data_IF_423394790511
#
_entry.id   IF_423394790511
#
_cell.length_a   1.000
_cell.length_b   1.000
_cell.length_c   1.000
_cell.angle_alpha   90.00
_cell.angle_beta   90.00
_cell.angle_gamma   90.00
#
_symmetry.space_group_name_H-M   'P 1'
#
loop_
_entity.id
_entity.type
_entity.pdbx_description
1 polymer ?
#
# COMPACT_ATOMS: atom_id res chain seq x y z
N UNK A 1 -10.64 -12.10 -1.53
CA UNK A 1 -10.39 -13.29 -0.72
C UNK A 1 -10.92 -12.49 0.66
N UNK A 2 -10.47 -10.73 1.30
CA UNK A 2 -10.94 -10.08 2.03
C UNK A 2 -12.57 -10.59 3.02
N UNK A 3 -13.35 -10.75 1.38
CA UNK A 3 -14.88 -11.13 1.99
C UNK A 3 -14.56 -12.27 2.57
N UNK A 4 -14.05 -13.23 2.06
CA UNK A 4 -13.86 -14.68 2.78
C UNK A 4 -13.06 -14.72 4.10
N UNK A 5 -12.02 -13.71 4.22
CA UNK A 5 -11.88 -14.10 5.67
C UNK A 5 -12.65 -13.08 6.51
N UNK A 6 -13.31 -12.38 6.34
CA UNK A 6 -14.11 -11.63 6.99
C UNK A 6 -15.69 -12.55 7.45
N UNK A 7 -16.07 -13.40 6.78
CA UNK A 7 -16.87 -14.60 7.04
C UNK A 7 -16.08 -15.37 7.55
N UNK A 8 -14.96 -15.98 7.46
CA UNK A 8 -14.45 -17.33 7.95
C UNK A 8 -13.88 -16.65 9.09
N UNK A 9 -13.35 -15.86 9.84
CA UNK A 9 -12.67 -15.48 11.14
C UNK A 9 -13.14 -14.19 11.44
N UNK A 10 -14.13 -13.72 10.99
CA UNK A 10 -14.63 -12.45 11.57
C UNK A 10 -13.80 -11.29 11.22
N UNK A 11 -13.93 -9.99 11.39
CA UNK A 11 -13.23 -8.87 11.20
C UNK A 11 -14.12 -7.85 10.32
N UNK A 12 -13.47 -6.59 9.75
CA UNK A 12 -13.99 -5.82 8.84
C UNK A 12 -13.22 -6.03 7.38
N UNK A 13 -13.36 -6.01 6.06
CA UNK A 13 -12.97 -5.64 4.65
C UNK A 13 -12.76 -4.40 4.61
N UNK A 14 -13.42 -3.31 5.04
CA UNK A 14 -12.62 -1.88 4.85
C UNK A 14 -12.63 -1.48 6.58
N UNK A 15 -11.41 -1.12 7.24
CA UNK A 15 -11.36 -1.04 8.30
C UNK A 15 -10.75 0.22 8.45
N UNK A 16 -11.22 1.03 9.75
CA UNK A 16 -10.95 2.16 10.15
C UNK A 16 -9.15 1.91 10.46
N UNK A 17 -8.42 2.96 10.18
CA UNK A 17 -7.05 2.83 10.74
C UNK A 17 -6.53 2.20 12.12
N UNK A 18 -7.48 3.23 12.97
CA UNK A 18 -7.95 3.08 14.59
C UNK A 18 -7.87 1.70 15.38
N UNK A 19 -8.95 0.85 14.31
CA UNK A 19 -9.23 -0.63 14.64
C UNK A 19 -7.92 -1.04 13.77
N UNK A 20 -7.25 -0.78 13.12
CA UNK A 20 -5.98 -1.70 12.51
C UNK A 20 -4.65 -1.44 13.39
N UNK A 21 -4.70 -0.46 14.35
CA UNK A 21 -3.50 0.18 14.49
C UNK A 21 -3.76 1.00 16.17
N UNK A 22 -4.67 0.02 17.26
CA UNK A 22 -5.38 0.49 17.79
C UNK A 22 -4.14 0.92 18.97
N UNK A 23 -3.18 0.66 19.30
CA UNK A 23 -1.77 1.12 20.55
C UNK A 23 -1.14 2.42 19.93
N UNK A 24 -1.70 3.23 17.93
CA UNK A 24 -0.86 4.38 18.08
C UNK A 24 -1.61 5.06 18.03
N UNK A 25 -1.23 6.09 19.30
CA UNK A 25 -2.04 7.58 19.62
C UNK A 25 -1.96 8.51 18.10
N UNK A 26 -1.36 8.65 17.52
CA UNK A 26 -1.06 9.19 16.41
C UNK A 26 -2.29 8.85 15.17
N UNK A 27 -2.90 7.62 15.57
CA UNK A 27 -3.66 7.84 14.43
C UNK A 27 -5.27 8.19 15.16
N UNK A 28 -5.20 7.97 16.10
CA UNK A 28 -6.58 9.04 16.73
C UNK A 28 -6.16 10.29 17.34
N UNK A 29 -5.23 10.77 16.63
CA UNK A 29 -5.17 12.56 16.61
C UNK A 29 -5.51 12.70 14.80
N UNK A 30 -4.60 11.78 13.89
CA UNK A 30 -4.88 11.97 13.07
C UNK A 30 -6.40 11.62 12.36
N UNK A 31 -6.96 12.88 11.42
CA UNK A 31 -8.25 12.63 10.74
C UNK A 31 -9.02 11.24 10.64
N UNK A 32 -9.54 10.55 11.67
CA UNK A 32 -9.51 8.84 11.24
C UNK A 32 -10.23 8.56 10.10
N UNK A 33 -11.40 9.35 9.51
CA UNK A 33 -12.43 9.34 8.60
C UNK A 33 -11.44 9.35 6.86
N UNK A 34 -10.27 10.14 7.29
CA UNK A 34 -9.52 10.32 5.71
C UNK A 34 -9.19 9.50 5.17
N UNK A 35 -8.47 8.30 6.31
CA UNK A 35 -7.85 6.95 5.51
C UNK A 35 -8.32 5.69 5.98
N UNK A 36 -8.44 4.81 5.84
CA UNK A 36 -8.78 3.30 5.82
C UNK A 36 -8.56 2.40 5.13
N UNK A 37 -7.78 1.11 5.89
CA UNK A 37 -7.27 -0.25 5.13
C UNK A 37 -8.61 -0.78 4.32
N UNK A 38 -8.06 -1.68 3.17
CA UNK A 38 -8.66 -2.73 2.63
C UNK A 38 -7.98 -4.01 3.04
N UNK A 39 -8.45 -5.02 3.85
CA UNK A 39 -7.66 -6.00 4.70
C UNK A 39 -6.69 -5.69 5.71
N UNK A 40 -5.41 -5.89 5.66
CA UNK A 40 -4.84 -5.80 6.08
C UNK A 40 -3.30 -5.12 5.64
N UNK A 41 -3.83 -4.74 4.46
CA UNK A 41 -2.33 -4.64 3.05
C UNK A 41 -2.40 -3.64 2.82
N UNK A 42 -3.94 -2.63 1.78
CA UNK A 42 -3.81 -1.75 1.30
C UNK A 42 -4.76 -0.68 2.19
N UNK A 43 -4.36 0.08 2.13
CA UNK A 43 -4.68 1.63 2.52
C UNK A 43 -5.54 2.58 1.38
N UNK A 44 -6.53 3.13 1.64
CA UNK A 44 -6.88 3.91 0.72
C UNK A 44 -6.81 5.49 1.24
N UNK A 45 -6.53 6.67 0.59
CA UNK A 45 -6.50 7.72 1.30
C UNK A 45 -6.98 8.51 0.42
N UNK A 46 -8.61 8.56 -0.11
CA UNK A 46 -9.45 9.86 -0.55
C UNK A 46 -9.48 11.29 -0.81
N UNK A 47 -9.24 11.86 -1.37
CA UNK A 47 -9.75 13.59 -1.18
C UNK A 47 -10.96 13.70 -0.76
N UNK A 48 -11.03 14.50 0.44
CA UNK A 48 -12.32 14.63 0.84
C UNK A 48 -12.95 16.42 0.91
N UNK A 49 -12.42 17.24 0.30
CA UNK A 49 -12.45 18.38 0.58
C UNK A 49 -12.34 19.19 -1.19
N UNK A 50 -13.55 19.62 -1.73
CA UNK A 50 -13.86 19.77 -2.60
C UNK A 50 -12.99 21.10 -3.33
N UNK A 51 -12.36 20.87 -4.45
CA UNK A 51 -11.63 21.49 -5.07
C UNK A 51 -9.98 21.15 -4.98
N UNK A 52 -10.00 20.53 -3.72
CA UNK A 52 -8.13 20.27 -3.18
C UNK A 52 -7.65 19.12 -4.11
N UNK A 53 -7.02 19.46 -4.50
CA UNK A 53 -5.62 18.42 -5.29
C UNK A 53 -4.46 17.81 -4.43
N UNK A 54 -4.43 18.01 -3.07
CA UNK A 54 -3.84 17.76 -2.13
C UNK A 54 -4.48 16.86 -1.06
N UNK A 55 -4.06 15.89 -0.25
CA UNK A 55 -4.73 15.15 1.27
C UNK A 55 -3.18 15.07 1.99
N UNK A 56 -3.30 15.16 3.30
CA UNK A 56 -2.62 14.82 3.97
C UNK A 56 -2.96 13.44 4.63
N UNK A 57 -2.13 12.44 4.90
CA UNK A 57 -2.26 11.08 4.72
C UNK A 57 -1.54 10.76 5.90
N UNK A 58 -1.68 10.08 7.41
CA UNK A 58 -1.10 9.47 8.29
C UNK A 58 -0.79 7.89 7.70
N UNK A 59 0.46 7.68 8.18
CA UNK A 59 0.98 6.54 7.26
C UNK A 59 1.68 5.69 8.82
N UNK A 60 0.93 4.88 9.16
CA UNK A 60 1.69 4.00 10.84
C UNK A 60 2.47 3.14 10.49
N UNK A 61 2.71 2.99 11.44
CA UNK A 61 4.52 2.55 11.47
C UNK A 61 4.37 1.36 10.52
N UNK A 62 4.93 1.50 9.45
CA UNK A 62 5.70 0.20 8.74
C UNK A 62 6.03 1.16 7.57
N UNK A 63 6.49 0.17 6.49
CA UNK A 63 6.79 0.63 4.93
C UNK A 63 5.73 1.09 3.91
N UNK A 64 5.48 1.59 3.12
CA UNK A 64 4.03 1.78 2.87
C UNK A 64 4.80 2.06 1.29
N UNK A 65 4.00 1.30 -0.43
CA UNK A 65 4.21 1.34 -1.45
C UNK A 65 3.51 2.15 -2.00
N UNK A 66 3.29 2.99 -3.05
CA UNK A 66 2.29 3.42 -4.00
C UNK A 66 1.82 2.54 -4.68
N UNK A 67 0.42 2.42 -4.63
CA UNK A 67 -0.19 1.27 -5.93
C UNK A 67 0.06 1.18 -7.34
N UNK A 68 0.45 3.01 -7.72
CA UNK A 68 -0.04 2.88 -8.72
C UNK A 68 1.56 3.36 -9.56
N UNK A 69 1.89 2.58 -10.59
CA UNK A 69 3.32 2.75 -11.09
C UNK A 69 3.46 3.99 -11.83
N UNK A 70 2.59 4.89 -12.22
CA UNK A 70 3.06 5.63 -12.83
C UNK A 70 2.43 7.31 -12.35
N UNK A 71 2.65 7.53 -10.92
CA UNK A 71 1.97 8.65 -10.43
C UNK A 71 3.70 9.20 -10.30
N UNK A 72 3.83 10.28 -11.85
CA UNK A 72 4.55 11.12 -12.35
C UNK A 72 5.82 11.78 -10.95
N UNK A 73 6.89 11.93 -11.35
CA UNK A 73 8.09 12.28 -10.22
C UNK A 73 7.72 14.09 -10.59
N UNK A 74 6.47 14.06 -9.89
CA UNK A 74 6.04 15.77 -9.48
C UNK A 74 5.98 15.60 -8.58
N UNK A 75 7.00 15.44 -6.95
CA UNK A 75 7.35 16.37 -6.45
C UNK A 75 6.89 15.52 -5.13
N UNK A 76 6.38 14.78 -4.71
CA UNK A 76 6.41 13.40 -3.76
C UNK A 76 6.45 11.85 -3.85
N UNK A 77 7.72 11.62 -3.59
CA UNK A 77 7.79 10.09 -3.40
C UNK A 77 7.36 8.88 -4.24
N UNK A 78 7.03 8.92 -5.70
CA UNK A 78 6.59 7.94 -6.56
C UNK A 78 7.42 7.03 -6.72
N UNK A 79 7.52 6.49 -5.81
CA UNK A 79 8.52 5.22 -6.37
C UNK A 79 9.60 4.88 -4.57
N UNK A 80 9.52 5.84 -4.27
CA UNK A 80 9.98 5.89 -2.76
C UNK A 80 8.89 5.36 -1.76
N UNK A 81 9.19 4.23 -1.24
CA UNK A 81 7.86 3.78 -0.11
C UNK A 81 8.43 4.70 1.35
N UNK A 82 6.85 5.04 1.68
CA UNK A 82 7.02 6.13 2.71
C UNK A 82 7.45 5.19 4.32
N UNK A 83 8.10 5.63 5.22
CA UNK A 83 8.15 4.71 6.13
C UNK A 83 7.96 5.62 6.92
N UNK A 84 6.81 4.96 7.42
CA UNK A 84 5.57 5.33 8.80
C UNK A 84 6.20 4.79 10.60
N UNK A 85 5.68 5.59 11.55
CA UNK A 85 4.93 6.51 11.53
C UNK A 85 5.00 8.23 10.73
N UNK A 86 4.29 8.47 10.06
CA UNK A 86 4.55 10.17 9.52
C UNK A 86 2.97 10.66 8.82
N UNK A 87 2.77 11.91 9.35
CA UNK A 87 1.90 12.45 7.93
C UNK A 87 2.78 13.29 7.10
N UNK A 88 1.91 13.37 5.72
CA UNK A 88 2.70 13.16 4.38
C UNK A 88 1.53 13.75 3.70
N UNK A 89 1.94 14.95 3.24
CA UNK A 89 0.94 15.77 1.93
C UNK A 89 1.41 14.98 1.12
N UNK A 90 0.14 14.39 0.09
CA UNK A 90 0.27 13.36 -0.70
C UNK A 90 -0.59 14.04 -2.08
N UNK A 91 -0.08 14.45 -3.24
CA UNK A 91 -0.49 15.00 -4.43
C UNK A 91 -1.79 13.95 -5.41
N UNK A 92 -3.08 14.55 -5.03
CA UNK A 92 -3.76 13.41 -5.91
C UNK A 92 -4.80 14.25 -7.11
N UNK A 93 -4.40 14.50 -7.77
CA UNK A 93 -5.25 15.45 -9.25
C UNK A 93 -6.68 14.59 -9.09
N UNK A 94 -7.65 15.58 -9.79
CA UNK A 94 -9.06 14.92 -9.98
C UNK A 94 -8.74 13.84 -10.98
N UNK A 95 -9.20 12.44 -10.50
CA UNK A 95 -8.99 11.28 -11.00
C UNK A 95 -8.15 10.62 -10.07
N UNK A 96 -7.09 11.00 -9.61
CA UNK A 96 -6.17 10.02 -8.97
C UNK A 96 -6.89 9.72 -7.42
N UNK A 97 -7.08 8.60 -6.74
CA UNK A 97 -7.18 8.31 -5.60
C UNK A 97 -5.65 7.62 -4.96
N UNK A 98 -5.37 8.17 -4.32
CA UNK A 98 -3.72 7.63 -3.20
C UNK A 98 -4.95 6.46 -2.20
N UNK A 99 -3.20 5.30 -2.65
CA UNK A 99 -3.61 3.95 -2.03
C UNK A 99 -2.16 3.62 -2.56
N UNK A 100 -1.93 2.96 -0.86
CA UNK A 100 -0.59 1.92 -0.51
C UNK A 100 -0.88 0.99 0.11
N UNK A 101 0.37 -0.05 -0.91
CA UNK A 101 0.39 -0.99 -0.45
C UNK A 101 1.33 -1.26 1.13
N UNK A 102 1.41 -1.83 1.92
CA UNK A 102 2.15 -2.20 2.96
C UNK A 102 2.97 -3.27 2.27
N UNK A 103 4.33 -2.88 3.18
CA UNK A 103 5.41 -4.40 2.75
C UNK A 103 4.91 -5.43 3.81
N UNK A 104 5.57 -6.56 2.59
CA UNK A 104 5.40 -8.15 2.87
C UNK A 104 4.03 -8.11 2.45
N UNK A 105 2.98 -7.57 1.72
CA UNK A 105 1.70 -7.70 0.93
C UNK A 105 1.92 -8.76 -0.37
N UNK A 106 1.08 -9.22 -0.61
CA UNK A 106 1.32 -10.63 -1.59
C UNK A 106 -0.50 -10.28 -2.00
N UNK A 107 -0.80 -9.52 -3.54
CA UNK A 107 -2.03 -8.70 -3.75
C UNK A 107 -2.38 -9.76 -4.95
N UNK A 108 -3.02 -10.86 -5.39
CA UNK A 108 -3.47 -11.50 -6.50
C UNK A 108 -4.36 -10.26 -7.36
N UNK A 109 -4.04 -10.45 -8.47
CA UNK A 109 -4.47 -9.10 -9.37
C UNK A 109 -4.84 -9.86 -10.30
N UNK A 110 -6.19 -9.70 -11.23
CA UNK A 110 -6.88 -10.21 -12.51
C UNK A 110 -6.67 -8.53 -13.33
N UNK A 111 -6.62 -8.99 -14.67
CA UNK A 111 -7.25 -8.02 -15.84
C UNK A 111 -8.41 -7.49 -16.02
N UNK A 112 -8.91 -6.23 -15.63
CA UNK A 112 -10.13 -5.81 -16.08
C UNK A 112 -10.78 -6.21 -17.06
N UNK A 113 -12.05 -6.64 -17.31
CA UNK A 113 -13.14 -6.60 -18.18
C UNK A 113 -13.83 -6.15 -18.05
N UNK A 114 -15.16 -5.84 -18.83
CA UNK A 114 -16.50 -5.19 -18.72
C UNK A 114 -17.61 -5.26 -17.43
N UNK A 115 -17.71 -6.98 -17.34
CA UNK A 115 -17.80 -7.58 -16.89
C UNK A 115 -16.74 -8.74 -15.78
N UNK A 116 -17.70 -9.32 -14.58
CA UNK A 116 -16.85 -9.94 -13.96
C UNK A 116 -16.95 -11.61 -14.18
N UNK A 117 -17.52 -11.85 -14.91
CA UNK A 117 -17.44 -13.20 -15.57
C UNK A 117 -16.49 -13.06 -17.00
N UNK A 118 -16.29 -11.87 -17.25
CA UNK A 118 -15.26 -11.45 -18.62
C UNK A 118 -14.06 -11.93 -17.74
N UNK A 119 -13.86 -11.05 -17.10
CA UNK A 119 -12.48 -10.66 -15.64
C UNK A 119 -11.57 -12.15 -15.54
N UNK A 120 -12.68 -12.84 -14.64
CA UNK A 120 -12.58 -14.33 -14.18
C UNK A 120 -11.75 -14.87 -15.44
N UNK A 121 -12.09 -14.85 -16.83
CA UNK A 121 -11.85 -15.87 -17.38
C UNK A 121 -10.03 -15.27 -18.38
N UNK A 122 -9.84 -13.92 -17.58
CA UNK A 122 -8.47 -13.62 -17.54
C UNK A 122 -7.11 -14.29 -16.68
N UNK A 123 -6.03 -14.25 -17.59
CA UNK A 123 -5.05 -14.55 -16.56
C UNK A 123 -4.91 -13.60 -15.62
N UNK A 124 -4.32 -14.20 -14.61
CA UNK A 124 -4.17 -13.54 -12.77
C UNK A 124 -2.71 -13.34 -12.91
N UNK A 125 -2.43 -12.04 -12.46
CA UNK A 125 -1.29 -11.67 -11.88
C UNK A 125 -1.00 -11.46 -10.32
N UNK A 126 0.37 -11.55 -10.17
CA UNK A 126 0.27 -11.37 -8.36
C UNK A 126 1.45 -9.79 -8.45
N UNK A 127 1.36 -9.25 -7.64
CA UNK A 127 1.80 -7.80 -6.98
C UNK A 127 2.54 -8.38 -5.99
N UNK A 128 3.95 -8.47 -5.24
CA UNK A 128 4.66 -8.94 -4.29
C UNK A 128 5.37 -7.40 -3.87
N UNK A 129 5.01 -6.82 -2.98
CA UNK A 129 5.81 -5.65 -2.31
C UNK A 129 6.71 -6.03 -1.06
N UNK A 130 7.66 -6.12 -1.80
CA UNK A 130 9.31 -6.68 -0.54
C UNK A 130 9.23 -5.17 0.23
N UNK A 131 9.56 -5.72 1.79
CA UNK A 131 10.33 -4.88 2.73
C UNK A 131 11.40 -4.36 2.19
N UNK A 132 12.19 -3.41 2.83
CA UNK A 132 13.45 -2.52 2.54
C UNK A 132 14.84 -3.26 3.26
N UNK A 133 14.42 -4.44 3.59
CA UNK A 133 15.86 -5.29 3.94
C UNK A 133 16.23 -6.12 2.71
N UNK A 134 17.42 -5.23 2.60
CA UNK A 134 18.41 -5.98 2.21
C UNK A 134 18.41 -7.27 0.51
N UNK A 135 18.52 -6.39 -0.07
CA UNK A 135 19.13 -6.76 -1.58
C UNK A 135 20.28 -6.81 -1.58
N UNK A 136 20.66 -8.14 -1.44
CA UNK A 136 22.35 -8.33 -1.46
C UNK A 136 22.07 -8.92 -2.68
N UNK A 137 22.84 -8.65 -3.54
CA UNK A 137 22.99 -9.36 -5.28
C UNK A 137 23.11 -10.72 -4.70
N UNK A 138 22.74 -11.77 -5.57
CA UNK A 138 23.67 -13.27 -4.93
C UNK A 138 25.21 -13.42 -4.96
N UNK A 139 25.59 -13.13 -4.21
CA UNK A 139 27.38 -13.07 -4.37
C UNK A 139 27.70 -14.26 -5.05
N UNK A 140 28.19 -13.77 -6.55
CA UNK A 140 29.08 -14.42 -7.10
C UNK A 140 30.38 -14.55 -6.33
N UNK A 141 30.33 -16.25 -6.25
CA UNK A 141 31.45 -16.85 -5.58
C UNK A 141 32.59 -16.02 -5.83
N UNK A 142 33.51 -15.24 -5.36
CA UNK A 142 34.76 -14.64 -5.68
C UNK A 142 35.65 -15.97 -4.95
N UNK A 143 36.26 -16.69 -5.26
CA UNK A 143 37.03 -18.23 -4.51
C UNK A 143 38.18 -17.36 -3.84
N UNK A 144 38.06 -17.68 -2.53
CA UNK A 144 39.34 -17.66 -1.83
C UNK A 144 40.59 -18.37 -2.01
N UNK A 145 41.37 -17.45 -2.71
CA UNK A 145 42.78 -18.59 -3.25
C UNK A 145 43.84 -17.37 -1.89
N UNK A 146 43.92 -18.25 -1.05
CA UNK A 146 44.85 -17.83 0.02
C UNK A 146 46.43 -17.84 -0.53
N UNK A 147 47.18 -17.44 -0.34
CA UNK A 147 48.88 -17.36 -0.05
C UNK A 147 49.86 -16.39 -0.02
N UNK A 148 50.47 -16.84 0.96
CA UNK A 148 51.84 -16.08 1.38
C UNK A 148 51.88 -14.44 1.29
#
# INVERSE_FOLDING_TARGET
SCFYAAHSVGGAVARPLLLAFPGDGAVAAADPGRAWLLGDWMMVAPVLDQGANEVEVYFPKGTWHSAWSDVREQGGAAGIPVEGPVSVSVQAPVGDVPVYLRAGAVVPMQRPGNTTSQTASQPMSLTVVLPMQGWQPAGGGGGGGGGC
#
